data_IF_800482792941
#
_entry.id   IF_800482792941
#
_cell.length_a   1.000
_cell.length_b   1.000
_cell.length_c   1.000
_cell.angle_alpha   90.00
_cell.angle_beta   90.00
_cell.angle_gamma   90.00
#
_symmetry.space_group_name_H-M   'P 1'
#
loop_
_entity.id
_entity.type
_entity.pdbx_description
1 polymer ?
#
# COMPACT_ATOMS: atom_id res chain seq x y z
N UNK A 1 -0.56 11.09 12.33
CA UNK A 1 -1.09 10.58 11.32
C UNK A 1 -2.72 11.29 10.83
N UNK A 2 -3.74 11.23 11.98
CA UNK A 2 -5.24 11.64 11.83
C UNK A 2 -4.97 12.79 11.77
N UNK A 3 -4.28 14.02 13.15
CA UNK A 3 -4.30 15.14 12.95
C UNK A 3 -3.84 16.26 11.67
N UNK A 4 -2.81 15.58 11.30
CA UNK A 4 -1.50 15.69 9.92
C UNK A 4 -2.43 16.04 8.81
N UNK A 5 -3.11 14.57 8.47
CA UNK A 5 -4.40 14.65 7.38
C UNK A 5 -5.09 15.44 7.55
N UNK A 6 -6.16 16.06 8.44
CA UNK A 6 -7.03 16.79 8.94
C UNK A 6 -5.98 18.45 8.70
N UNK A 7 -5.42 18.99 9.42
CA UNK A 7 -4.60 19.67 8.91
C UNK A 7 -3.99 19.65 7.00
N UNK A 8 -3.57 19.73 6.90
CA UNK A 8 -3.33 19.34 5.31
C UNK A 8 -4.35 19.89 4.50
N UNK A 9 -6.07 19.19 5.08
CA UNK A 9 -7.03 18.87 4.25
C UNK A 9 -7.58 20.32 4.53
N UNK A 10 -7.43 20.89 6.04
CA UNK A 10 -7.90 22.45 6.05
C UNK A 10 -7.28 23.65 5.66
N UNK A 11 -5.22 23.47 5.06
CA UNK A 11 -4.50 24.47 4.70
C UNK A 11 -4.97 24.21 2.76
N UNK A 12 -5.39 23.15 2.32
CA UNK A 12 -5.54 23.15 1.48
C UNK A 12 -7.70 23.70 0.93
N UNK A 13 -8.20 23.32 1.90
CA UNK A 13 -9.34 23.77 1.79
C UNK A 13 -9.41 25.24 1.62
N UNK A 14 -8.68 26.26 2.34
CA UNK A 14 -8.13 27.42 2.54
C UNK A 14 -7.87 27.99 1.73
N UNK A 15 -6.36 27.12 0.75
CA UNK A 15 -6.22 28.06 -0.45
C UNK A 15 -7.04 27.76 -1.83
N UNK A 16 -7.72 26.63 -1.90
CA UNK A 16 -8.52 26.54 -3.22
C UNK A 16 -9.93 27.48 -2.95
N UNK A 17 -10.55 28.17 -1.67
CA UNK A 17 -11.73 28.61 -0.86
C UNK A 17 -12.98 27.60 -1.47
N UNK A 18 -12.44 26.69 -0.33
CA UNK A 18 -13.37 25.85 -0.84
C UNK A 18 -14.50 25.97 0.15
N UNK A 19 -16.04 25.77 -0.72
CA UNK A 19 -17.25 26.03 0.41
C UNK A 19 -17.17 25.52 1.47
N UNK A 20 -17.66 25.84 2.21
CA UNK A 20 -17.60 25.98 3.97
C UNK A 20 -18.86 24.61 4.08
N UNK A 21 -20.05 24.19 3.98
CA UNK A 21 -20.64 23.08 3.37
C UNK A 21 -19.85 22.00 2.82
N UNK A 22 -19.63 21.82 1.74
CA UNK A 22 -18.58 20.95 1.54
C UNK A 22 -17.19 20.65 2.17
N UNK A 23 -16.76 21.46 2.88
CA UNK A 23 -15.66 21.35 3.73
C UNK A 23 -15.67 20.55 5.00
N UNK A 24 -17.19 20.74 5.76
CA UNK A 24 -17.85 20.21 6.64
C UNK A 24 -17.98 18.80 6.09
N UNK A 25 -18.45 18.62 5.14
CA UNK A 25 -18.92 17.39 4.72
C UNK A 25 -17.99 16.13 4.42
N UNK A 26 -16.52 16.81 3.74
CA UNK A 26 -15.51 16.23 3.71
C UNK A 26 -14.40 15.71 4.64
N UNK A 27 -14.84 16.56 5.31
CA UNK A 27 -13.70 16.35 6.64
C UNK A 27 -14.34 15.02 7.78
N UNK A 28 -14.91 14.60 7.73
CA UNK A 28 -15.59 13.06 8.58
C UNK A 28 -15.55 11.86 7.83
N UNK A 29 -15.27 10.85 7.74
CA UNK A 29 -15.94 9.50 7.11
C UNK A 29 -17.42 9.65 7.00
N UNK A 30 -17.73 9.24 6.17
CA UNK A 30 -19.33 9.34 6.57
C UNK A 30 -19.79 7.56 7.18
N UNK A 31 -19.01 6.84 7.57
CA UNK A 31 -19.48 5.50 8.08
C UNK A 31 -18.10 4.70 8.56
N UNK A 32 -18.24 4.30 9.73
CA UNK A 32 -17.31 3.76 10.21
C UNK A 32 -17.58 2.40 11.43
N UNK A 33 -16.66 1.25 11.09
CA UNK A 33 -17.39 0.43 11.63
C UNK A 33 -16.31 -0.13 12.27
N UNK A 34 -16.29 -0.63 13.91
CA UNK A 34 -15.55 -1.46 14.65
C UNK A 34 -16.01 -2.65 14.86
N UNK A 35 -15.45 -3.73 14.84
CA UNK A 35 -15.47 -4.95 15.38
C UNK A 35 -14.78 -5.58 16.39
N UNK A 36 -14.97 -6.71 17.18
CA UNK A 36 -14.43 -7.54 17.44
C UNK A 36 -14.86 -8.73 17.90
N UNK A 37 -13.72 -9.48 17.63
CA UNK A 37 -14.25 -11.45 17.33
C UNK A 37 -13.09 -11.80 18.39
N UNK A 38 -13.44 -12.94 18.96
CA UNK A 38 -12.76 -14.21 19.29
C UNK A 38 -11.95 -14.64 18.31
N UNK A 39 -10.44 -15.04 18.62
CA UNK A 39 -9.57 -15.43 17.76
C UNK A 39 -8.45 -16.71 19.44
N UNK A 40 -8.63 -17.66 18.27
CA UNK A 40 -8.09 -18.46 18.79
C UNK A 40 -6.58 -19.44 18.23
N UNK A 41 -5.39 -19.06 18.33
CA UNK A 41 -4.56 -19.76 17.44
C UNK A 41 -4.67 -21.40 17.40
N UNK A 42 -4.16 -22.19 18.59
CA UNK A 42 -4.95 -23.78 18.88
C UNK A 42 -6.26 -23.93 19.66
N UNK A 43 -6.33 -25.30 19.72
CA UNK A 43 -7.62 -25.41 20.62
C UNK A 43 -7.15 -25.35 22.04
N UNK A 44 -5.99 -25.37 22.59
CA UNK A 44 -5.37 -25.70 24.00
C UNK A 44 -5.17 -24.22 23.93
N UNK A 45 -5.21 -22.98 23.15
CA UNK A 45 -4.69 -21.36 23.49
C UNK A 45 -5.45 -20.72 24.36
N UNK A 46 -5.24 -19.82 25.07
CA UNK A 46 -6.56 -18.71 25.60
C UNK A 46 -6.96 -17.99 24.17
N UNK A 47 -8.10 -17.25 24.59
CA UNK A 47 -9.13 -16.85 22.98
C UNK A 47 -8.78 -15.57 23.70
N UNK A 48 -7.73 -14.94 22.28
CA UNK A 48 -7.83 -13.35 22.36
C UNK A 48 -8.70 -12.68 21.60
N UNK A 49 -9.18 -11.28 22.03
CA UNK A 49 -9.85 -10.47 21.06
C UNK A 49 -9.46 -9.67 20.33
N UNK A 50 -9.86 -10.03 19.17
CA UNK A 50 -9.30 -9.07 18.20
C UNK A 50 -9.93 -7.87 18.22
N UNK A 51 -9.77 -6.72 17.48
CA UNK A 51 -10.29 -5.70 17.13
C UNK A 51 -9.83 -5.79 15.14
N UNK A 52 -11.10 -4.88 14.94
CA UNK A 52 -11.17 -4.80 13.24
C UNK A 52 -11.82 -3.52 13.34
N UNK A 53 -11.31 -2.49 12.06
CA UNK A 53 -11.77 -1.26 11.35
C UNK A 53 -12.26 -1.62 9.94
N UNK A 54 -13.84 -1.05 9.83
CA UNK A 54 -13.12 -0.64 8.32
C UNK A 54 -13.90 1.08 8.13
N UNK A 55 -13.36 1.93 7.69
CA UNK A 55 -13.94 3.36 7.75
C UNK A 55 -14.51 3.79 6.12
N UNK A 56 -15.28 4.22 5.98
CA UNK A 56 -15.93 4.93 4.71
C UNK A 56 -16.02 6.12 4.30
N UNK A 57 -15.14 6.81 3.97
CA UNK A 57 -15.11 8.20 3.71
C UNK A 57 -16.17 9.35 3.20
N UNK A 58 -16.19 8.71 1.90
CA UNK A 58 -16.98 9.36 0.99
C UNK A 58 -18.32 8.69 0.10
N UNK A 59 -19.35 8.30 0.11
CA UNK A 59 -20.31 6.90 -0.11
C UNK A 59 -20.43 7.74 -1.84
N UNK A 60 -20.50 9.40 -2.39
CA UNK A 60 -21.43 9.63 -3.07
C UNK A 60 -20.70 9.57 -4.28
N UNK A 61 -19.36 9.74 -4.46
CA UNK A 61 -18.29 9.15 -5.44
C UNK A 61 -18.56 7.84 -6.59
N UNK A 62 -19.21 6.97 -5.51
CA UNK A 62 -19.43 5.41 -6.32
C UNK A 62 -18.68 4.67 -4.96
N UNK A 63 -18.64 3.41 -5.44
CA UNK A 63 -18.19 2.54 -4.90
C UNK A 63 -16.97 2.88 -3.51
N UNK A 64 -16.98 2.56 -2.84
CA UNK A 64 -15.17 3.17 -1.71
C UNK A 64 -14.56 2.15 -1.87
N UNK A 65 -13.59 2.45 -2.05
CA UNK A 65 -12.15 2.00 -2.25
C UNK A 65 -11.05 1.62 -1.52
N UNK A 66 -10.60 0.31 -0.96
CA UNK A 66 -9.14 0.81 -0.18
C UNK A 66 -8.79 -0.97 0.78
N UNK A 67 -7.25 -0.96 0.55
CA UNK A 67 -6.91 -1.52 1.38
C UNK A 67 -7.22 -2.04 3.20
N UNK A 68 -7.14 -3.24 3.18
CA UNK A 68 -6.83 -4.02 4.65
C UNK A 68 -5.82 -4.17 5.42
N UNK A 69 -5.08 -3.72 6.16
CA UNK A 69 -3.96 -3.56 6.80
C UNK A 69 -3.92 -4.41 8.19
N UNK A 70 -2.75 -5.37 8.63
CA UNK A 70 -3.28 -6.13 9.61
C UNK A 70 -1.15 -5.67 10.31
N UNK A 71 -1.63 -5.20 11.54
CA UNK A 71 -0.94 -4.26 12.60
C UNK A 71 -0.98 -4.73 13.37
N UNK A 72 0.18 -4.65 14.62
CA UNK A 72 -0.39 -4.35 16.24
C UNK A 72 -1.00 -3.44 16.57
N UNK A 73 -0.30 -2.23 16.00
CA UNK A 73 -0.81 -0.40 16.24
C UNK A 73 -2.18 0.12 15.36
N UNK A 74 -2.70 -0.39 14.87
CA UNK A 74 -3.90 -0.46 13.89
C UNK A 74 -4.81 0.09 15.00
N UNK A 75 -5.47 0.98 14.69
CA UNK A 75 -6.51 2.18 15.75
C UNK A 75 -7.23 2.44 14.09
N UNK A 76 -8.64 2.88 14.96
CA UNK A 76 -9.85 3.98 14.26
C UNK A 76 -9.25 5.32 13.72
N UNK A 77 -8.42 5.97 14.23
CA UNK A 77 -7.45 7.36 13.95
C UNK A 77 -6.78 7.09 12.80
N UNK A 78 -5.69 5.81 12.65
CA UNK A 78 -4.98 5.80 11.59
C UNK A 78 -5.85 5.72 9.92
N UNK A 79 -6.84 4.17 10.57
CA UNK A 79 -7.73 3.62 9.23
C UNK A 79 -8.62 4.83 9.01
N UNK A 80 -8.95 5.67 9.94
CA UNK A 80 -9.81 7.06 9.43
C UNK A 80 -8.98 7.83 8.26
N UNK A 81 -7.61 7.89 9.06
CA UNK A 81 -7.07 9.10 7.94
C UNK A 81 -6.29 8.49 6.46
N UNK A 82 -6.34 7.30 6.41
CA UNK A 82 -5.85 6.56 5.24
C UNK A 82 -7.09 6.62 4.52
N UNK A 83 -8.48 6.32 4.61
CA UNK A 83 -9.92 6.12 4.12
C UNK A 83 -9.68 7.70 3.67
N UNK A 84 -9.48 8.52 4.08
CA UNK A 84 -9.39 9.81 3.68
C UNK A 84 -8.85 10.09 2.37
N UNK A 85 -7.54 9.63 2.64
CA UNK A 85 -6.26 10.05 1.58
C UNK A 85 -6.59 9.11 0.64
N UNK A 86 -7.35 7.80 0.43
CA UNK A 86 -7.71 7.20 -0.71
C UNK A 86 -9.26 7.85 -1.39
N UNK A 87 -9.85 8.80 -0.62
CA UNK A 87 -10.97 9.55 -1.73
C UNK A 87 -9.93 10.56 -2.17
N UNK A 88 -8.93 11.30 -1.63
CA UNK A 88 -8.15 12.12 -2.24
C UNK A 88 -6.99 11.13 -3.56
N UNK A 89 -6.90 10.41 -3.49
CA UNK A 89 -6.13 9.30 -4.38
C UNK A 89 -7.05 9.48 -5.66
N UNK A 90 -8.24 8.79 -5.64
CA UNK A 90 -9.08 8.48 -6.68
C UNK A 90 -9.54 9.75 -7.15
N UNK A 91 -9.61 10.89 -6.55
CA UNK A 91 -10.01 12.28 -6.83
C UNK A 91 -9.20 13.05 -8.15
N UNK A 92 -8.01 12.85 -7.63
CA UNK A 92 -6.79 13.39 -8.23
C UNK A 92 -6.72 12.59 -9.61
N UNK A 93 -6.87 11.52 -9.59
CA UNK A 93 -6.64 10.53 -11.40
C UNK A 93 -7.83 10.48 -11.79
N UNK A 94 -9.27 11.41 -11.13
CA UNK A 94 -10.56 11.04 -11.86
C UNK A 94 -11.23 9.35 -11.76
N UNK A 95 -10.92 8.72 -10.53
CA UNK A 95 -11.89 7.45 -10.62
C UNK A 95 -13.24 7.54 -9.78
N UNK A 96 -14.18 6.97 -10.36
CA UNK A 96 -15.34 7.27 -9.41
C UNK A 96 -15.23 5.87 -8.38
N UNK A 97 -14.44 6.68 -7.32
CA UNK A 97 -14.50 5.49 -6.02
C UNK A 97 -14.41 6.54 -4.72
N UNK A 98 -15.15 6.12 -3.91
CA UNK A 98 -14.71 6.56 -2.94
C UNK A 98 -13.75 6.21 -1.43
N UNK A 99 -13.14 6.86 -0.81
CA UNK A 99 -12.25 6.10 -0.26
C UNK A 99 -12.49 5.18 1.16
N UNK A 100 -11.59 4.51 1.19
CA UNK A 100 -12.09 3.32 2.12
C UNK A 100 -10.98 2.68 2.29
N UNK A 101 -10.81 2.46 3.84
CA UNK A 101 -9.49 1.66 4.58
C UNK A 101 -10.25 0.76 5.43
N UNK A 102 -9.70 -0.19 5.68
CA UNK A 102 -9.44 -1.54 6.96
C UNK A 102 -8.15 -1.56 7.38
N UNK A 103 -8.59 -2.69 8.51
CA UNK A 103 -7.60 -2.80 9.23
C UNK A 103 -7.63 -4.08 10.41
N UNK A 104 -7.09 -4.86 10.86
CA UNK A 104 -7.11 -5.31 12.04
C UNK A 104 -6.01 -5.38 12.86
N UNK A 105 -6.18 -5.26 14.50
CA UNK A 105 -5.07 -4.90 15.21
C UNK A 105 -4.19 -6.19 15.32
N UNK A 106 -3.79 -6.81 14.64
CA UNK A 106 -2.74 -7.97 15.01
C UNK A 106 -1.58 -7.96 14.21
N UNK A 107 -0.44 -8.46 14.99
CA UNK A 107 0.48 -9.00 14.59
C UNK A 107 0.47 -10.05 13.11
N UNK A 108 0.55 -10.09 11.90
CA UNK A 108 0.57 -10.79 10.65
C UNK A 108 1.50 -11.86 11.07
N UNK A 109 3.03 -11.85 11.71
CA UNK A 109 4.19 -11.93 11.78
C UNK A 109 4.55 -13.73 12.32
N UNK A 110 3.83 -13.53 13.43
CA UNK A 110 4.17 -14.86 13.71
C UNK A 110 2.98 -15.51 13.44
N UNK A 111 1.87 -15.35 12.84
CA UNK A 111 0.54 -15.78 12.59
C UNK A 111 0.78 -16.94 11.14
N UNK A 112 0.71 -18.47 11.56
CA UNK A 112 0.73 -19.54 10.16
C UNK A 112 -0.55 -18.74 9.09
N UNK A 113 -0.50 -19.62 8.02
CA UNK A 113 -0.99 -19.41 7.07
C UNK A 113 -2.28 -19.68 7.55
N UNK A 114 -2.62 -20.78 8.39
CA UNK A 114 -4.07 -21.30 8.55
C UNK A 114 -4.46 -20.15 10.00
N UNK A 115 -4.08 -19.81 10.54
CA UNK A 115 -4.51 -18.68 11.42
C UNK A 115 -4.77 -17.26 10.70
N UNK A 116 -4.20 -16.92 10.15
CA UNK A 116 -4.48 -15.42 9.05
C UNK A 116 -5.42 -15.97 7.90
N UNK A 117 -5.60 -17.43 7.85
CA UNK A 117 -7.03 -17.56 7.21
C UNK A 117 -8.09 -17.38 8.20
N UNK A 118 -8.10 -17.88 9.21
CA UNK A 118 -9.05 -18.42 10.04
C UNK A 118 -9.30 -16.15 10.59
N UNK A 119 -8.47 -15.34 10.92
CA UNK A 119 -8.75 -13.71 11.37
C UNK A 119 -8.88 -13.43 10.17
N UNK A 120 -8.87 -13.96 8.83
CA UNK A 120 -9.11 -12.70 7.58
C UNK A 120 -10.42 -13.08 7.28
N UNK A 121 -11.23 -14.80 7.41
CA UNK A 121 -12.55 -14.95 6.91
C UNK A 121 -13.41 -14.61 8.22
N UNK A 122 -12.88 -14.24 9.53
CA UNK A 122 -14.19 -13.99 10.64
C UNK A 122 -14.41 -12.36 10.47
N UNK A 123 -13.25 -11.69 10.30
CA UNK A 123 -13.26 -10.34 9.76
C UNK A 123 -14.09 -10.21 8.48
N UNK A 124 -13.84 -10.70 7.37
CA UNK A 124 -14.56 -10.65 6.06
C UNK A 124 -16.58 -10.57 6.67
N UNK A 125 -17.12 -11.54 7.40
CA UNK A 125 -17.75 -12.19 8.28
C UNK A 125 -18.42 -10.47 8.60
N UNK A 126 -17.45 -10.38 9.52
CA UNK A 126 -17.94 -9.03 10.37
C UNK A 126 -18.11 -7.76 8.89
N UNK A 127 -17.28 -8.11 8.22
CA UNK A 127 -17.74 -6.62 6.96
C UNK A 127 -19.02 -6.78 6.30
N UNK A 128 -19.38 -7.76 6.12
CA UNK A 128 -20.40 -7.98 5.07
C UNK A 128 -21.65 -7.26 4.90
N UNK A 129 -22.33 -6.59 5.93
CA UNK A 129 -23.31 -5.86 6.29
C UNK A 129 -22.73 -4.24 5.24
N UNK A 130 -21.33 -4.38 4.95
CA UNK A 130 -20.86 -2.67 4.12
C UNK A 130 -20.00 -3.09 2.78
N UNK A 131 -19.43 -4.28 2.51
CA UNK A 131 -18.78 -4.60 1.59
C UNK A 131 -19.54 -4.88 0.71
N UNK A 132 -19.21 -5.11 -0.64
CA UNK A 132 -20.07 -5.26 -1.60
C UNK A 132 -19.11 -4.71 -3.30
N UNK A 133 -19.65 -5.21 -4.52
CA UNK A 133 -19.23 -4.75 -5.96
C UNK A 133 -19.20 -3.86 -6.22
N UNK A 134 -20.58 -2.87 -5.95
CA UNK A 134 -20.84 -1.71 -5.69
C UNK A 134 -21.30 -0.65 -4.70
N UNK A 135 -20.71 -1.13 -3.45
CA UNK A 135 -20.47 -0.62 -1.84
C UNK A 135 -19.50 -0.33 -1.90
N UNK A 136 -18.08 -1.33 -1.44
CA UNK A 136 -17.05 -1.23 -0.85
C UNK A 136 -16.23 -2.35 -1.55
N UNK A 137 -14.76 -2.00 -1.36
CA UNK A 137 -14.41 -2.91 -2.49
C UNK A 137 -12.53 -2.82 -1.45
N UNK A 138 -12.51 -3.96 -0.86
CA UNK A 138 -11.13 -4.30 -0.47
C UNK A 138 -10.21 -4.06 -1.11
N UNK A 139 -8.88 -4.12 -0.60
CA UNK A 139 -7.59 -4.40 -1.44
C UNK A 139 -6.19 -4.70 -0.34
N UNK A 140 -5.53 -5.24 -0.49
CA UNK A 140 -4.14 -5.69 -0.09
C UNK A 140 -3.61 -4.44 0.42
N UNK A 141 -3.02 -4.14 1.54
CA UNK A 141 -2.34 -3.50 2.12
C UNK A 141 -1.01 -3.98 3.57
N UNK A 142 -0.30 -3.45 3.72
CA UNK A 142 0.74 -3.68 4.59
C UNK A 142 0.43 -4.86 5.70
N UNK A 143 0.87 -6.23 5.70
CA UNK A 143 0.13 -7.57 6.86
C UNK A 143 -0.55 -8.57 5.40
N UNK A 144 -1.13 -7.81 4.81
CA UNK A 144 -1.78 -8.51 3.91
C UNK A 144 -1.54 -8.84 2.12
N UNK A 145 -1.99 -9.40 1.61
CA UNK A 145 -1.29 -10.25 0.38
C UNK A 145 -2.70 -10.64 -0.56
N UNK A 146 -1.76 -11.20 -1.44
CA UNK A 146 -3.20 -12.07 -2.89
C UNK A 146 -4.04 -12.68 -2.02
N UNK A 147 -3.52 -13.84 -1.49
CA UNK A 147 -3.77 -14.91 -0.84
C UNK A 147 -4.90 -14.24 0.46
N UNK A 148 -4.93 -13.27 0.58
CA UNK A 148 -5.69 -12.83 1.97
C UNK A 148 -6.51 -12.43 1.39
N UNK A 149 -7.02 -12.02 0.02
CA UNK A 149 -8.39 -11.00 -1.10
C UNK A 149 -8.35 -12.52 -1.26
N UNK A 150 -7.52 -13.67 -2.16
CA UNK A 150 -8.71 -14.79 -2.64
C UNK A 150 -9.26 -15.06 -1.13
N UNK A 151 -9.12 -15.52 0.17
CA UNK A 151 -10.19 -15.61 1.11
C UNK A 151 -11.17 -15.05 1.34
N UNK A 152 -11.01 -13.39 1.13
CA UNK A 152 -12.48 -12.47 1.51
C UNK A 152 -13.02 -13.05 0.18
N UNK A 153 -12.52 -12.81 -1.67
CA UNK A 153 -13.77 -13.39 -1.99
C UNK A 153 -14.20 -14.52 -1.77
N UNK A 154 -13.50 -15.92 -1.20
CA UNK A 154 -13.91 -16.73 -1.03
C UNK A 154 -14.99 -17.07 -0.25
N UNK A 155 -14.98 -16.00 0.97
CA UNK A 155 -16.02 -16.14 2.34
C UNK A 155 -16.96 -15.10 1.50
N UNK A 156 -16.71 -13.90 0.95
CA UNK A 156 -18.07 -12.76 0.68
C UNK A 156 -19.02 -14.06 -0.36
N UNK A 157 -18.59 -14.85 -1.67
CA UNK A 157 -19.18 -14.99 -2.41
C UNK A 157 -19.98 -16.52 -1.99
N UNK A 158 -19.36 -17.38 -0.91
CA UNK A 158 -20.07 -18.25 0.04
C UNK A 158 -21.24 -17.54 0.74
N UNK A 159 -21.40 -16.61 1.20
CA UNK A 159 -22.64 -15.81 1.88
C UNK A 159 -23.38 -15.74 1.17
N UNK A 160 -23.02 -15.07 0.00
CA UNK A 160 -24.13 -14.53 -0.94
C UNK A 160 -24.31 -15.34 -2.01
N UNK A 161 -23.93 -16.91 -2.13
CA UNK A 161 -24.09 -17.66 -2.59
C UNK A 161 -24.21 -17.80 -3.94
N UNK A 162 -23.23 -17.21 -4.59
CA UNK A 162 -22.28 -17.10 -6.21
C UNK A 162 -21.26 -16.40 -6.27
N UNK A 163 -20.19 -17.21 -7.04
CA UNK A 163 -19.22 -16.23 -7.24
C UNK A 163 -18.74 -14.62 -7.65
N UNK A 164 -17.93 -14.00 -6.48
CA UNK A 164 -18.31 -12.73 -6.51
C UNK A 164 -16.85 -12.30 -6.73
N UNK A 165 -16.17 -12.19 -7.75
CA UNK A 165 -14.64 -11.68 -8.11
C UNK A 165 -14.73 -10.11 -8.22
N UNK A 166 -15.32 -9.34 -8.16
CA UNK A 166 -14.94 -7.89 -8.28
C UNK A 166 -15.39 -7.47 -6.90
N UNK A 167 -15.69 -8.52 -6.14
CA UNK A 167 -15.23 -7.85 -3.98
C UNK A 167 -13.96 -7.58 -3.56
N UNK A 168 -13.15 -8.08 -4.46
CA UNK A 168 -11.89 -7.42 -3.91
C UNK A 168 -11.13 -7.14 -5.42
N UNK A 169 -9.85 -6.32 -5.20
CA UNK A 169 -8.58 -6.15 -5.97
C UNK A 169 -7.66 -6.58 -5.18
N UNK A 170 -6.54 -6.50 -6.03
CA UNK A 170 -5.50 -7.88 -5.85
C UNK A 170 -5.31 -8.72 -5.61
N UNK A 171 -6.17 -9.64 -6.03
CA UNK A 171 -6.48 -10.93 -6.05
C UNK A 171 -5.46 -11.34 -7.07
N UNK A 172 -5.19 -13.07 -6.95
CA UNK A 172 -4.21 -13.75 -7.63
C UNK A 172 -5.24 -13.66 -8.83
N UNK A 173 -4.12 -14.06 -9.91
CA UNK A 173 -4.38 -13.56 -11.58
C UNK A 173 -5.18 -14.45 -11.78
N UNK A 174 -4.71 -15.68 -11.10
CA UNK A 174 -5.66 -17.28 -11.96
C UNK A 174 -7.20 -17.03 -11.63
N UNK A 175 -7.22 -16.17 -10.31
CA UNK A 175 -8.80 -15.85 -9.60
C UNK A 175 -9.63 -14.50 -10.40
N UNK A 176 -8.77 -13.84 -11.44
CA UNK A 176 -9.21 -12.91 -12.38
C UNK A 176 -8.34 -11.45 -11.85
N UNK A 177 -7.23 -11.55 -11.08
CA UNK A 177 -6.61 -10.62 -10.65
C UNK A 177 -5.80 -9.95 -11.77
N UNK A 178 -5.77 -8.49 -11.62
CA UNK A 178 -4.74 -7.31 -13.12
C UNK A 178 -2.68 -8.41 -12.52
N UNK A 179 -2.54 -8.31 -13.67
CA UNK A 179 -1.35 -8.38 -14.17
C UNK A 179 -0.31 -7.97 -13.47
N UNK A 180 -0.77 -6.76 -13.98
CA UNK A 180 0.15 -5.06 -13.12
C UNK A 180 0.17 -4.75 -12.14
N UNK A 181 -0.91 -5.54 -11.44
CA UNK A 181 -0.95 -5.08 -9.81
C UNK A 181 0.09 -5.17 -9.04
N UNK A 182 1.41 -5.88 -9.21
CA UNK A 182 2.48 -6.29 -7.82
C UNK A 182 3.72 -4.52 -8.45
N UNK A 183 3.63 -4.88 -10.02
CA UNK A 183 4.40 -3.78 -10.24
C UNK A 183 3.85 -2.20 -10.64
N UNK A 184 2.53 -1.90 -10.29
CA UNK A 184 1.65 -0.54 -10.23
C UNK A 184 2.14 0.53 -9.90
N UNK A 185 2.19 0.29 -8.47
CA UNK A 185 2.85 1.40 -7.80
C UNK A 185 3.86 1.86 -7.53
N UNK A 186 5.28 1.06 -7.80
CA UNK A 186 6.56 1.20 -8.15
C UNK A 186 6.86 2.23 -9.62
N UNK A 187 6.23 1.75 -10.78
CA UNK A 187 5.96 2.23 -11.76
C UNK A 187 5.24 3.61 -11.76
N UNK A 188 4.42 3.81 -11.07
CA UNK A 188 3.37 4.54 -10.98
C UNK A 188 4.28 5.72 -10.25
N UNK A 189 4.85 5.31 -9.50
CA UNK A 189 5.90 6.39 -8.55
C UNK A 189 6.82 7.27 -10.06
N UNK A 190 7.59 5.99 -10.58
CA UNK A 190 8.43 7.05 -11.30
C UNK A 190 8.06 7.56 -12.76
N UNK A 191 6.85 6.86 -13.08
CA UNK A 191 6.13 8.48 -13.98
C UNK A 191 5.78 8.97 -13.87
N UNK A 192 5.76 9.30 -12.46
CA UNK A 192 5.00 10.61 -11.79
C UNK A 192 6.40 11.45 -11.42
N UNK A 193 7.51 11.07 -11.45
CA UNK A 193 8.49 11.16 -11.24
C UNK A 193 9.21 12.03 -12.62
N UNK A 194 9.22 11.37 -13.61
CA UNK A 194 9.20 11.62 -15.29
C UNK A 194 8.70 12.83 -15.45
N UNK A 195 7.65 12.89 -15.21
CA UNK A 195 6.98 14.01 -15.49
C UNK A 195 7.22 15.16 -14.78
N UNK A 196 7.18 15.04 -13.44
CA UNK A 196 7.65 16.27 -12.60
C UNK A 196 9.07 16.98 -13.27
N UNK A 197 10.32 15.76 -13.34
CA UNK A 197 11.52 16.04 -14.08
C UNK A 197 11.54 17.12 -15.20
N UNK A 198 10.22 16.40 -16.74
CA UNK A 198 10.33 17.04 -17.45
C UNK A 198 10.31 18.60 -17.71
N UNK A 199 9.13 18.41 -16.00
CA UNK A 199 8.21 20.10 -15.81
C UNK A 199 9.18 20.85 -15.41
N UNK A 200 10.18 20.44 -15.01
CA UNK A 200 11.70 21.44 -14.22
C UNK A 200 12.48 21.40 -15.71
N UNK A 201 12.02 20.78 -16.78
CA UNK A 201 13.80 20.96 -18.03
C UNK A 201 14.55 19.82 -17.44
N UNK A 202 14.32 19.02 -16.64
CA UNK A 202 15.55 17.92 -16.33
C UNK A 202 14.96 16.77 -17.18
N UNK A 203 15.99 15.73 -17.78
CA UNK A 203 14.79 14.70 -18.29
C UNK A 203 15.74 13.38 -17.65
N UNK A 204 14.85 12.31 -17.41
CA UNK A 204 14.81 11.03 -16.51
C UNK A 204 16.03 10.43 -17.27
N UNK A 205 16.13 9.85 -18.25
CA UNK A 205 17.11 9.35 -18.94
C UNK A 205 18.73 9.88 -18.69
N UNK A 206 19.49 8.85 -18.06
CA UNK A 206 20.22 8.73 -17.79
C UNK A 206 20.95 9.61 -16.78
N UNK A 207 19.74 9.94 -15.69
CA UNK A 207 19.38 10.46 -14.59
C UNK A 207 19.22 9.56 -13.18
N UNK A 208 20.27 9.79 -12.08
CA UNK A 208 20.96 9.02 -11.22
C UNK A 208 19.55 8.71 -10.29
N UNK A 209 19.52 7.78 -9.69
CA UNK A 209 18.00 7.70 -9.16
C UNK A 209 18.69 6.48 -7.72
N UNK A 210 17.87 6.96 -6.49
CA UNK A 210 18.46 6.34 -5.47
C UNK A 210 17.30 6.12 -4.90
N UNK A 211 16.99 4.75 -4.42
CA UNK A 211 15.93 4.17 -3.81
C UNK A 211 16.45 3.38 -2.29
N UNK A 212 15.37 3.97 -1.52
CA UNK A 212 15.54 3.36 -0.31
C UNK A 212 14.53 2.40 -0.15
N UNK A 213 14.77 1.21 0.05
CA UNK A 213 13.97 0.34 0.81
C UNK A 213 13.65 -0.78 -1.23
N UNK A 214 13.99 -2.16 -1.22
CA UNK A 214 13.69 -2.82 -2.27
C UNK A 214 12.69 -4.08 -2.05
N UNK A 215 11.33 -3.50 -1.43
CA UNK A 215 10.23 -4.28 -1.30
C UNK A 215 9.60 -4.63 -2.55
N UNK A 216 8.44 -4.33 -2.45
CA UNK A 216 7.70 -4.77 -3.71
C UNK A 216 7.24 -3.49 -4.20
N UNK A 217 7.44 -1.87 -3.74
CA UNK A 217 7.68 -0.82 -4.27
C UNK A 217 8.88 -0.59 -4.83
N UNK A 218 9.86 -0.59 -3.74
CA UNK A 218 11.19 -0.30 -4.35
C UNK A 218 11.71 -0.82 -6.03
N UNK A 219 11.27 -2.24 -5.64
CA UNK A 219 11.90 -2.87 -6.59
C UNK A 219 11.45 -2.88 -8.22
N UNK A 220 9.89 -2.85 -8.14
CA UNK A 220 9.21 -2.18 -9.59
C UNK A 220 9.73 -0.64 -9.81
N UNK A 221 10.09 0.19 -8.51
CA UNK A 221 10.09 1.47 -9.23
C UNK A 221 11.74 1.74 -10.06
N UNK A 222 12.82 0.81 -9.21
CA UNK A 222 14.05 0.48 -9.69
C UNK A 222 14.16 -0.05 -11.22
N UNK A 223 13.23 -0.87 -11.21
CA UNK A 223 13.31 -1.68 -12.85
C UNK A 223 12.93 -0.64 -13.79
N UNK A 224 11.60 0.14 -13.50
CA UNK A 224 11.01 1.08 -14.25
C UNK A 224 12.15 2.30 -14.56
N UNK A 225 12.76 2.45 -13.47
CA UNK A 225 13.63 3.49 -13.75
C UNK A 225 14.82 2.79 -14.81
N UNK A 226 15.29 1.52 -14.56
CA UNK A 226 16.02 1.37 -15.20
C UNK A 226 15.83 0.92 -16.76
N UNK A 227 14.59 0.37 -17.11
CA UNK A 227 14.06 0.61 -18.33
C UNK A 227 13.94 1.75 -19.23
N UNK A 228 13.66 2.49 -18.50
CA UNK A 228 13.40 3.98 -18.83
C UNK A 228 15.04 4.70 -19.32
N UNK A 229 15.82 3.83 -19.08
CA UNK A 229 17.25 4.39 -19.19
C UNK A 229 17.95 5.12 -18.07
N UNK A 230 17.39 5.72 -17.14
CA UNK A 230 17.89 6.29 -15.90
C UNK A 230 19.12 5.34 -15.01
N UNK A 231 19.83 6.00 -14.38
CA UNK A 231 20.96 4.79 -13.93
C UNK A 231 20.59 5.11 -12.11
N UNK A 232 20.03 3.91 -11.78
CA UNK A 232 19.55 3.59 -10.65
C UNK A 232 21.05 3.26 -9.73
N UNK A 233 21.82 3.85 -8.97
CA UNK A 233 22.97 4.34 -8.25
C UNK A 233 23.08 3.36 -7.23
N UNK A 234 22.12 3.37 -6.15
CA UNK A 234 21.76 2.89 -5.09
C UNK A 234 20.92 2.16 -4.64
N UNK A 235 20.57 1.55 -3.58
CA UNK A 235 19.32 0.76 -3.06
C UNK A 235 19.68 0.11 -1.76
N UNK A 236 19.07 -0.15 -0.92
CA UNK A 236 19.15 -0.60 0.00
C UNK A 236 17.67 -1.17 0.56
N UNK A 237 17.74 -2.59 1.34
CA UNK A 237 16.63 -3.25 2.05
C UNK A 237 17.35 -3.28 3.28
N UNK A 238 16.65 -4.37 4.13
CA UNK A 238 16.83 -4.71 5.80
C UNK A 238 18.27 -4.90 6.37
N UNK A 239 18.80 -5.58 5.25
CA UNK A 239 19.97 -6.59 5.01
C UNK A 239 21.21 -5.48 4.88
N UNK A 240 21.25 -4.26 3.89
CA UNK A 240 22.08 -3.16 4.01
C UNK A 240 21.80 -2.61 2.79
N UNK A 241 23.22 -1.76 2.02
CA UNK A 241 22.85 -1.46 0.68
C UNK A 241 23.85 -1.63 -0.36
N UNK A 242 23.77 -1.51 -1.24
CA UNK A 242 24.62 -2.08 -2.52
C UNK A 242 24.33 -0.13 -3.01
N UNK A 243 25.62 0.46 -3.77
CA UNK A 243 26.24 1.06 -4.59
C UNK A 243 27.07 1.03 -6.09
N UNK A 244 26.38 1.64 -7.26
CA UNK A 244 27.35 2.05 -8.14
C UNK A 244 27.14 2.74 -8.82
N UNK A 245 28.09 4.05 -8.45
CA UNK A 245 28.03 5.33 -9.66
C UNK A 245 27.66 4.81 -10.78
N UNK A 246 28.13 4.57 -11.59
CA UNK A 246 27.53 3.82 -13.07
C UNK A 246 26.46 3.03 -13.18
N UNK A 247 25.84 3.28 -12.61
CA UNK A 247 24.00 2.08 -12.24
C UNK A 247 24.37 1.03 -12.29
N UNK A 248 23.40 0.12 -10.93
CA UNK A 248 23.12 -1.00 -10.85
C UNK A 248 22.27 -1.86 -12.04
N UNK A 249 22.97 -2.86 -12.47
CA UNK A 249 22.14 -3.40 -13.68
C UNK A 249 20.94 -4.50 -12.55
N UNK A 250 19.38 -3.77 -13.02
CA UNK A 250 18.64 -4.25 -12.15
C UNK A 250 17.96 -5.66 -12.39
N UNK A 251 17.86 -6.05 -13.57
CA UNK A 251 17.84 -7.59 -13.74
C UNK A 251 18.53 -8.67 -13.17
N UNK A 252 20.04 -8.51 -13.30
CA UNK A 252 21.08 -9.07 -12.36
C UNK A 252 20.58 -8.82 -10.72
N UNK A 253 20.27 -7.87 -10.38
CA UNK A 253 20.11 -7.55 -8.98
C UNK A 253 18.58 -8.74 -8.19
N UNK A 254 17.26 -8.49 -9.39
CA UNK A 254 16.18 -9.54 -9.16
C UNK A 254 16.57 -10.69 -9.17
N UNK A 255 17.68 -11.29 -9.83
CA UNK A 255 18.19 -12.93 -9.77
C UNK A 255 19.35 -12.91 -8.85
N UNK A 256 20.05 -11.87 -8.11
CA UNK A 256 20.52 -12.66 -6.90
C UNK A 256 19.81 -12.51 -5.57
N UNK A 257 18.37 -11.38 -5.39
CA UNK A 257 17.39 -11.43 -4.25
C UNK A 257 16.26 -12.47 -4.33
N UNK A 258 16.61 -13.17 -5.96
CA UNK A 258 16.05 -14.80 -5.90
C UNK A 258 16.64 -15.48 -5.08
N UNK A 259 18.39 -15.45 -4.77
CA UNK A 259 18.98 -16.45 -4.00
C UNK A 259 19.12 -16.32 -3.06
N UNK A 260 19.27 -14.73 -2.86
CA UNK A 260 19.26 -13.99 -1.38
C UNK A 260 18.43 -13.43 -0.83
N UNK A 261 17.99 -13.14 0.26
CA UNK A 261 17.38 -12.61 1.10
C UNK A 261 17.48 -10.81 0.88
N UNK A 262 18.60 -10.66 0.83
CA UNK A 262 19.16 -8.79 0.74
C UNK A 262 20.17 -8.73 -0.60
N UNK A 263 19.97 -6.91 -0.60
CA UNK A 263 20.59 -7.06 -1.76
C UNK A 263 22.08 -6.40 -1.60
N UNK A 264 22.26 -6.58 -0.12
CA UNK A 264 23.91 -6.85 -0.18
C UNK A 264 24.65 -7.87 -0.42
N UNK A 265 25.83 -8.06 -0.80
CA UNK A 265 26.54 -8.93 -1.29
C UNK A 265 26.12 -8.78 -2.70
N UNK A 266 25.56 -8.16 -3.49
CA UNK A 266 25.53 -8.04 -5.31
C UNK A 266 26.79 -7.66 -5.57
N UNK A 267 26.90 -8.56 -6.65
CA UNK A 267 28.26 -8.30 -7.64
C UNK A 267 28.66 -7.39 -8.14
N UNK A 268 27.63 -6.49 -8.59
CA UNK A 268 27.17 -5.82 -9.24
C UNK A 268 27.52 -3.94 -9.11
N UNK A 269 27.87 -3.95 -7.68
CA UNK A 269 28.09 -2.65 -6.94
C UNK A 269 29.06 -3.08 -5.98
N UNK A 270 29.07 -1.97 -5.15
CA UNK A 270 29.92 -2.24 -4.13
C UNK A 270 29.05 -2.17 -2.71
N UNK A 271 28.69 -3.20 -1.38
CA UNK A 271 28.04 -2.54 -0.28
C UNK A 271 28.64 -1.16 0.22
N UNK A 272 27.43 -0.55 0.70
CA UNK A 272 27.52 1.05 1.24
C UNK A 272 26.68 0.58 2.79
N UNK A 273 27.90 1.66 3.40
CA UNK A 273 27.57 1.68 4.66
C UNK A 273 27.23 3.02 5.17
N UNK A 274 26.69 3.72 4.16
CA UNK A 274 26.48 5.48 4.50
C UNK A 274 24.93 5.17 4.87
N UNK A 275 24.68 6.23 5.01
CA UNK A 275 23.34 6.72 5.26
C UNK A 275 22.59 7.16 3.52
N UNK A 276 21.73 6.29 3.27
CA UNK A 276 21.29 5.74 1.54
C UNK A 276 20.47 7.22 1.13
N UNK A 277 20.03 7.49 2.27
CA UNK A 277 19.08 9.09 1.83
C UNK A 277 20.11 10.23 1.66
N UNK A 278 21.41 10.23 1.58
CA UNK A 278 22.72 11.52 2.22
C UNK A 278 22.95 11.34 0.95
N UNK A 279 23.01 10.34 -0.73
CA UNK A 279 23.53 9.90 -1.56
C UNK A 279 23.52 10.94 -2.84
N UNK A 280 24.14 11.49 -3.14
CA UNK A 280 23.84 13.11 -4.27
C UNK A 280 23.27 11.99 -5.63
N UNK A 281 22.12 12.50 -5.81
CA UNK A 281 21.17 11.86 -6.41
C UNK A 281 20.24 12.82 -7.25
N UNK A 282 19.71 12.53 -8.42
CA UNK A 282 18.77 13.69 -9.10
C UNK A 282 17.54 13.27 -9.09
N UNK A 283 17.15 11.89 -8.51
CA UNK A 283 15.75 11.60 -7.96
C UNK A 283 16.20 10.42 -6.79
N UNK A 284 15.30 10.81 -5.85
CA UNK A 284 15.77 10.02 -4.69
C UNK A 284 14.10 9.50 -4.43
N UNK A 285 14.13 8.26 -3.90
CA UNK A 285 12.84 7.34 -4.25
C UNK A 285 12.57 6.81 -2.90
N UNK A 286 12.15 7.44 -1.43
CA UNK A 286 12.19 6.78 -0.49
C UNK A 286 10.86 5.77 -0.15
N UNK A 287 10.93 4.38 -0.49
CA UNK A 287 10.04 3.29 -0.70
C UNK A 287 10.12 2.52 0.29
N UNK A 288 10.35 2.81 1.65
CA UNK A 288 10.16 2.08 2.93
C UNK A 288 9.24 2.39 3.66
N UNK A 289 9.79 2.96 4.98
CA UNK A 289 8.47 3.09 6.21
C UNK A 289 8.30 4.84 5.65
N UNK A 290 7.47 5.19 6.54
CA UNK A 290 7.09 6.58 6.74
C UNK A 290 7.84 7.29 8.07
N UNK A 291 8.47 8.63 7.99
CA UNK A 291 8.92 9.31 8.64
C UNK A 291 10.61 9.56 8.69
N UNK A 292 10.96 8.81 7.45
CA UNK A 292 12.56 8.33 7.53
C UNK A 292 13.11 10.10 6.77
N UNK A 293 12.53 10.64 6.30
CA UNK A 293 13.05 12.16 6.11
C UNK A 293 12.63 13.18 7.56
N UNK A 294 13.53 13.94 7.95
CA UNK A 294 13.10 15.03 8.96
C UNK A 294 14.02 15.92 8.52
#
# INVERSE_FOLDING_TARGET
MYKEVIKQYDEVSNLINLDSNIRERLKLPQRSLVVTFPFRRDEYDDVETVVGYRVQHVLSMGPTKGGIRYAPNVNLGEVTALAILMSWKSAIVGLPYGGAKGGVAIDPNPLTRAEKQRVTRRYTAELLPIIGVDKDIPAPDLGTDEQTMAWIMDTYSNFVGSPQPGIVTGKPVSLGGSITRRESTGRGAVAVGQAAMEKIGKNYKDSRVVIQGFGNVGRYAALDSYERGAKVIAVNDLGGAVFNKDGLNIPELFKHIAKTPSVKGFEGGEDYEGEILEIECDVLIPAAVGGVIT
#
